data_IF_270975536520
#
_entry.id   IF_270975536520
#
_cell.length_a   1.000
_cell.length_b   1.000
_cell.length_c   1.000
_cell.angle_alpha   90.00
_cell.angle_beta   90.00
_cell.angle_gamma   90.00
#
_symmetry.space_group_name_H-M   'P 1'
#
loop_
_entity.id
_entity.type
_entity.pdbx_description
1 polymer ?
#
# COMPACT_ATOMS: atom_id res chain seq x y z
N UNK A 1 1.87 11.04 5.33
CA UNK A 1 2.23 10.10 4.85
C UNK A 1 3.05 8.84 5.40
N UNK A 2 2.84 7.63 5.77
CA UNK A 2 3.35 6.38 6.61
C UNK A 2 3.36 5.41 5.10
N UNK A 3 4.77 4.58 4.70
CA UNK A 3 5.02 3.23 4.37
C UNK A 3 4.63 2.01 4.98
N UNK A 4 3.70 1.64 4.21
CA UNK A 4 3.12 0.39 4.80
C UNK A 4 2.97 -1.11 4.26
N UNK A 5 3.77 -2.39 5.44
CA UNK A 5 4.00 -3.23 4.67
C UNK A 5 3.67 -4.34 5.63
N UNK A 6 2.33 -4.96 5.07
CA UNK A 6 1.70 -6.16 5.43
C UNK A 6 1.92 -7.46 5.42
N UNK A 7 2.54 -8.29 6.74
CA UNK A 7 2.48 -9.41 6.16
C UNK A 7 1.88 -10.38 6.93
N UNK A 8 1.89 -11.76 6.34
CA UNK A 8 1.26 -12.88 7.27
C UNK A 8 2.87 -14.06 7.59
N UNK A 9 2.75 -14.83 9.00
CA UNK A 9 3.71 -15.98 8.98
C UNK A 9 4.04 -16.37 8.17
N UNK A 10 3.72 -16.95 6.51
CA UNK A 10 4.44 -17.25 5.46
C UNK A 10 5.49 -16.19 4.81
N UNK A 11 5.15 -14.95 4.73
CA UNK A 11 5.56 -14.32 4.20
C UNK A 11 6.88 -13.13 4.77
N UNK A 12 6.60 -13.57 5.82
CA UNK A 12 7.21 -12.47 6.92
C UNK A 12 9.00 -12.68 6.74
N UNK A 13 9.17 -14.16 6.05
CA UNK A 13 10.76 -14.23 5.69
C UNK A 13 11.19 -13.16 4.58
N UNK A 14 10.35 -12.55 3.84
CA UNK A 14 10.13 -11.99 2.55
C UNK A 14 10.93 -10.01 3.11
N UNK A 15 10.20 -10.23 4.26
CA UNK A 15 10.40 -8.42 4.82
C UNK A 15 11.19 -7.98 4.79
N UNK A 16 12.47 -8.87 5.50
CA UNK A 16 13.66 -8.12 5.93
C UNK A 16 14.45 -7.73 4.38
N UNK A 17 14.63 -8.30 3.25
CA UNK A 17 14.90 -8.06 1.77
C UNK A 17 13.66 -6.61 1.54
N UNK A 18 12.98 -6.66 1.27
CA UNK A 18 11.78 -5.50 1.33
C UNK A 18 12.59 -4.13 1.97
N UNK A 19 12.50 -4.42 2.96
CA UNK A 19 13.41 -2.95 3.78
C UNK A 19 13.97 -2.52 3.05
N UNK A 20 15.34 -3.89 2.79
CA UNK A 20 16.35 -3.31 2.93
C UNK A 20 16.47 -2.82 1.69
N UNK A 21 15.60 -3.28 0.36
CA UNK A 21 16.07 -2.93 -0.73
C UNK A 21 15.12 -1.14 -1.11
N UNK A 22 14.06 -1.11 -0.27
CA UNK A 22 13.07 0.27 -0.24
C UNK A 22 14.47 0.99 0.45
N UNK A 23 14.89 0.90 1.19
CA UNK A 23 16.14 1.87 1.85
C UNK A 23 17.65 1.99 0.68
N UNK A 24 17.77 1.03 0.04
CA UNK A 24 19.27 1.19 -0.97
C UNK A 24 18.38 1.76 -2.11
N UNK A 25 17.14 1.75 -2.37
CA UNK A 25 16.48 2.77 -3.51
C UNK A 25 16.13 3.82 -3.11
N UNK A 26 15.53 4.23 -1.56
CA UNK A 26 15.51 5.57 -0.98
C UNK A 26 15.85 6.17 0.25
N UNK A 27 17.91 6.22 0.30
CA UNK A 27 17.99 6.16 1.61
C UNK A 27 17.46 7.21 2.22
N UNK A 28 17.04 8.47 1.59
CA UNK A 28 16.72 9.64 1.79
C UNK A 28 14.89 9.61 2.20
N UNK A 29 14.12 8.68 2.55
CA UNK A 29 13.23 8.54 2.86
C UNK A 29 12.61 9.19 3.67
N UNK A 30 11.84 10.22 3.38
CA UNK A 30 10.82 10.96 4.74
C UNK A 30 9.97 10.16 5.84
N UNK A 31 9.55 9.40 5.37
CA UNK A 31 8.30 8.98 5.31
C UNK A 31 8.68 7.20 6.26
N UNK A 32 7.68 7.16 7.62
CA UNK A 32 8.30 5.93 8.61
C UNK A 32 7.88 5.06 7.63
N UNK A 33 8.29 3.52 7.43
CA UNK A 33 8.33 2.50 7.31
C UNK A 33 7.61 1.49 8.27
N UNK A 34 5.97 1.50 8.40
CA UNK A 34 5.78 0.40 8.85
C UNK A 34 5.43 -0.93 8.72
N UNK A 35 5.82 -2.11 9.14
CA UNK A 35 5.54 -3.31 8.88
C UNK A 35 4.15 -4.10 9.68
N UNK A 36 3.41 -4.37 9.10
CA UNK A 36 2.39 -4.95 10.32
C UNK A 36 2.33 -6.60 10.03
N UNK A 37 2.69 -7.05 11.21
CA UNK A 37 2.96 -8.66 11.41
C UNK A 37 1.73 -9.03 12.20
N UNK A 38 0.74 -9.79 11.43
CA UNK A 38 -0.03 -10.71 12.31
C UNK A 38 -0.05 -12.05 12.04
N UNK A 39 -0.09 -12.82 13.78
CA UNK A 39 0.27 -13.95 13.34
C UNK A 39 1.60 -13.94 14.74
N UNK A 40 2.57 -15.17 14.60
CA UNK A 40 3.60 -15.67 15.43
C UNK A 40 4.89 -15.09 14.97
N UNK A 41 4.94 -14.43 13.62
CA UNK A 41 6.28 -14.68 12.84
C UNK A 41 6.63 -13.17 14.21
N UNK A 42 8.01 -13.56 14.15
CA UNK A 42 8.95 -12.38 14.38
C UNK A 42 10.19 -11.72 13.32
N UNK A 43 9.90 -10.32 13.96
CA UNK A 43 11.27 -9.45 12.64
C UNK A 43 11.76 -9.15 13.42
N UNK A 44 13.50 -9.61 13.61
CA UNK A 44 14.65 -9.26 13.93
C UNK A 44 15.27 -8.34 12.99
N UNK A 45 16.04 -7.16 13.79
CA UNK A 45 16.93 -6.14 12.36
C UNK A 45 16.55 -6.01 11.25
N UNK A 46 15.13 -5.49 11.74
CA UNK A 46 14.41 -4.45 10.29
C UNK A 46 14.62 -3.53 10.82
N UNK A 47 15.26 -2.91 9.88
CA UNK A 47 15.16 -1.02 9.72
C UNK A 47 13.33 -0.43 9.32
N UNK A 48 12.75 -0.81 10.00
CA UNK A 48 11.06 -0.09 10.22
C UNK A 48 10.66 -0.63 11.57
N UNK A 49 9.36 0.36 12.35
CA UNK A 49 8.37 0.16 13.06
C UNK A 49 7.81 -0.93 12.63
N UNK A 50 8.09 -2.23 13.25
CA UNK A 50 7.32 -3.49 13.48
C UNK A 50 6.01 -3.30 14.41
N UNK A 51 4.96 -3.42 13.92
CA UNK A 51 3.42 -3.51 14.53
C UNK A 51 3.21 -4.85 14.33
N UNK A 52 2.84 -5.90 16.21
CA UNK A 52 2.44 -6.88 16.14
C UNK A 52 1.16 -6.82 16.82
N UNK A 53 -0.01 -7.75 15.74
CA UNK A 53 -1.36 -7.22 16.47
C UNK A 53 -1.58 -8.37 17.04
N UNK A 54 -0.92 -9.57 17.64
CA UNK A 54 -1.21 -10.94 18.34
C UNK A 54 -1.18 -11.63 17.06
N UNK A 55 -2.49 -11.76 18.19
CA UNK A 55 -3.52 -13.26 16.91
C UNK A 55 -3.75 -12.87 15.15
N UNK A 56 -3.41 -13.74 14.48
CA UNK A 56 -3.95 -13.68 12.95
C UNK A 56 -5.27 -13.96 13.16
N UNK A 57 -6.03 -12.83 12.37
CA UNK A 57 -7.44 -12.47 12.24
C UNK A 57 -7.72 -12.76 10.72
N UNK A 58 -6.99 -12.74 9.96
CA UNK A 58 -6.87 -12.86 8.29
C UNK A 58 -6.69 -11.24 7.73
N UNK A 59 -6.24 -11.42 6.39
CA UNK A 59 -6.09 -10.06 5.91
C UNK A 59 -6.74 -8.95 6.28
N UNK A 60 -7.94 -9.03 6.14
CA UNK A 60 -8.85 -7.33 5.97
C UNK A 60 -9.03 -7.16 7.96
N UNK A 61 -9.19 -8.08 8.15
CA UNK A 61 -9.42 -7.67 10.21
C UNK A 61 -7.98 -7.00 10.72
N UNK A 62 -7.00 -8.04 10.40
CA UNK A 62 -5.51 -7.39 10.66
C UNK A 62 -5.36 -5.81 10.29
N UNK A 63 -5.74 -5.92 9.02
CA UNK A 63 -6.10 -4.48 8.68
C UNK A 63 -6.71 -3.39 8.99
N UNK A 64 -8.21 -3.99 9.21
CA UNK A 64 -8.91 -2.71 10.40
C UNK A 64 -7.88 -2.65 11.64
N UNK A 65 -7.55 -3.58 12.29
CA UNK A 65 -6.83 -3.33 13.21
C UNK A 65 -6.39 -2.90 13.58
N UNK A 66 -5.12 -2.64 12.65
CA UNK A 66 -3.89 -2.02 12.35
C UNK A 66 -4.45 0.08 11.74
N UNK A 67 -5.05 -0.23 10.94
CA UNK A 67 -5.21 0.95 10.77
C UNK A 67 -6.70 1.73 11.62
N UNK A 68 -7.26 1.16 12.46
CA UNK A 68 -8.02 1.61 13.46
C UNK A 68 -6.97 2.25 14.70
N UNK A 69 -5.96 1.49 15.27
CA UNK A 69 -4.85 1.53 16.31
C UNK A 69 -4.18 2.80 16.05
N UNK A 70 -3.64 2.81 14.94
CA UNK A 70 -2.48 3.57 14.34
C UNK A 70 -2.47 4.31 12.95
N UNK A 71 -3.29 4.53 12.08
CA UNK A 71 -3.67 5.44 11.26
C UNK A 71 -5.03 5.32 11.35
N UNK A 72 -4.94 7.46 11.28
CA UNK A 72 -6.19 7.86 11.51
C UNK A 72 -6.54 8.37 9.95
N UNK A 73 -6.54 9.72 9.88
CA UNK A 73 -6.63 10.39 8.78
C UNK A 73 -5.68 10.60 7.33
N UNK A 74 -4.24 10.16 7.64
CA UNK A 74 -3.31 10.16 6.71
C UNK A 74 -3.12 9.38 5.55
N UNK A 75 -2.56 9.73 4.52
CA UNK A 75 -2.42 9.11 3.87
C UNK A 75 -1.25 7.54 3.81
N UNK A 76 -1.09 6.25 3.04
CA UNK A 76 -0.23 5.21 3.15
C UNK A 76 -0.21 5.26 2.07
N UNK A 77 1.45 4.64 2.28
CA UNK A 77 1.79 3.81 0.35
C UNK A 77 1.81 2.17 1.40
N UNK A 78 1.26 1.76 0.08
CA UNK A 78 0.38 0.32 0.65
C UNK A 78 1.44 -0.47 -0.26
N UNK A 79 2.49 -1.20 0.13
CA UNK A 79 3.96 -2.34 -0.52
C UNK A 79 3.38 -3.61 0.10
N UNK A 80 2.65 -4.83 -0.85
CA UNK A 80 2.93 -6.40 -0.72
C UNK A 80 3.94 -6.57 -0.05
N UNK A 81 4.62 -7.51 1.24
CA UNK A 81 5.39 -7.69 1.71
C UNK A 81 6.71 -9.13 0.38
N UNK A 82 5.67 -9.05 -0.62
CA UNK A 82 6.22 -10.10 -1.54
C UNK A 82 6.84 -9.92 -3.06
N UNK A 83 6.69 -8.52 -2.96
CA UNK A 83 6.65 -7.17 -3.80
C UNK A 83 8.25 -6.43 -3.54
N UNK A 84 9.15 -7.15 -3.68
CA UNK A 84 10.65 -5.95 -3.62
C UNK A 84 10.84 -5.12 -4.34
N UNK A 85 11.10 -4.27 -4.34
CA UNK A 85 10.94 -2.88 -4.71
C UNK A 85 12.18 -3.05 -5.41
N UNK A 86 12.55 -3.36 -6.79
CA UNK A 86 13.49 -2.89 -8.19
C UNK A 86 13.86 -1.91 -8.23
N UNK A 87 13.56 -0.61 -7.88
CA UNK A 87 13.58 0.41 -7.91
C UNK A 87 12.49 1.78 -7.71
N UNK A 88 13.15 2.51 -6.96
CA UNK A 88 11.72 3.65 -6.15
C UNK A 88 12.30 4.84 -6.59
N UNK A 89 11.16 5.69 -7.21
CA UNK A 89 11.29 6.69 -7.98
C UNK A 89 10.82 8.03 -6.78
N UNK A 90 11.24 8.56 -5.70
CA UNK A 90 10.99 9.58 -4.85
C UNK A 90 9.83 10.94 -5.61
N UNK A 91 11.03 11.36 -6.30
CA UNK A 91 9.83 12.83 -7.37
C UNK A 91 8.79 12.16 -7.68
N UNK A 92 8.86 10.75 -8.42
CA UNK A 92 7.21 10.58 -8.68
C UNK A 92 6.14 10.49 -7.56
N UNK A 93 6.71 9.80 -6.73
CA UNK A 93 5.95 9.51 -5.15
C UNK A 93 5.85 11.05 -4.63
N UNK A 94 6.38 12.06 -4.40
CA UNK A 94 6.11 13.67 -4.19
C UNK A 94 5.07 14.14 -5.19
N UNK A 95 5.17 13.51 -6.50
CA UNK A 95 4.41 14.18 -7.56
C UNK A 95 2.38 13.85 -6.86
N UNK A 96 2.74 12.39 -6.74
CA UNK A 96 1.36 11.45 -6.24
C UNK A 96 0.79 12.05 -5.27
N UNK A 97 1.65 12.03 -4.40
CA UNK A 97 1.53 12.30 -2.95
C UNK A 97 0.25 14.14 -3.06
N UNK A 98 0.97 14.97 -3.60
CA UNK A 98 1.14 16.11 -4.03
C UNK A 98 -0.59 16.35 -4.64
N UNK A 99 -0.38 15.35 -5.27
CA UNK A 99 -2.20 15.39 -6.14
C UNK A 99 -3.20 14.50 -5.76
N UNK A 100 -2.79 13.64 -4.38
CA UNK A 100 -3.96 12.88 -3.71
C UNK A 100 -4.08 14.28 -2.76
N UNK A 101 -3.10 15.20 -2.41
CA UNK A 101 -3.23 15.81 -1.05
C UNK A 101 -4.01 17.19 -1.52
N UNK A 102 -4.19 17.64 -2.64
CA UNK A 102 -4.42 18.77 -3.59
C UNK A 102 -6.50 18.41 -3.76
N UNK A 103 -6.20 17.07 -4.20
CA UNK A 103 -7.81 16.79 -4.72
C UNK A 103 -8.21 15.66 -4.00
N UNK A 104 -9.77 16.32 -3.22
CA UNK A 104 -10.34 15.39 -2.20
C UNK A 104 -10.99 14.31 -3.08
N UNK A 105 -11.44 14.41 -4.01
CA UNK A 105 -11.81 13.53 -5.28
C UNK A 105 -10.88 12.57 -5.68
N UNK A 106 -9.77 12.54 -5.58
CA UNK A 106 -8.70 11.45 -5.63
C UNK A 106 -8.53 10.79 -4.44
N UNK A 107 -8.88 9.48 -4.70
CA UNK A 107 -8.66 8.43 -3.13
C UNK A 107 -7.48 7.78 -3.27
N UNK A 108 -7.22 7.16 -4.50
CA UNK A 108 -5.80 6.20 -4.60
C UNK A 108 -5.06 6.96 -5.99
N UNK A 109 -3.75 6.55 -5.69
CA UNK A 109 -2.84 6.55 -7.07
C UNK A 109 -1.58 5.49 -7.15
N UNK A 110 -1.92 4.30 -7.81
CA UNK A 110 -1.04 3.20 -7.80
C UNK A 110 0.32 4.19 -8.86
N UNK A 111 1.08 3.46 -8.19
CA UNK A 111 2.90 3.21 -8.59
C UNK A 111 3.18 2.71 -9.32
N UNK A 112 2.15 1.08 -9.66
CA UNK A 112 2.36 -0.07 -10.51
C UNK A 112 2.16 0.71 -12.13
N UNK A 113 2.83 -0.60 -13.07
CA UNK A 113 2.74 -0.08 -14.19
C UNK A 113 1.38 0.16 -14.72
N UNK A 114 1.49 1.35 -15.90
CA UNK A 114 0.30 1.69 -16.27
C UNK A 114 -0.60 0.78 -16.69
N UNK A 115 -1.68 0.61 -16.13
CA UNK A 115 -2.98 -0.10 -16.69
C UNK A 115 -3.84 1.03 -17.17
N UNK A 116 -4.49 0.91 -18.52
CA UNK A 116 -5.00 1.87 -19.28
C UNK A 116 -6.34 1.04 -18.98
N UNK A 117 -8.02 1.32 -18.49
CA UNK A 117 -8.74 0.63 -18.27
C UNK A 117 -9.19 0.96 -20.16
N UNK A 118 -9.73 -0.64 -20.67
CA UNK A 118 -10.28 -0.78 -21.63
C UNK A 118 -10.57 0.20 -22.53
N UNK A 119 -9.91 0.54 -23.94
CA UNK A 119 -10.62 1.89 -24.72
C UNK A 119 -10.37 3.09 -24.39
N UNK A 120 -9.43 3.51 -23.66
CA UNK A 120 -8.96 4.98 -23.09
C UNK A 120 -6.85 4.89 -23.29
N UNK A 121 -6.85 5.25 -25.14
CA UNK A 121 -5.19 5.18 -24.91
C UNK A 121 -4.77 6.13 -24.27
N UNK A 122 -3.41 5.76 -23.44
CA UNK A 122 -2.21 6.58 -22.71
C UNK A 122 -1.91 7.19 -23.50
N UNK A 123 -1.78 8.59 -23.52
CA UNK A 123 -0.84 9.60 -23.80
C UNK A 123 0.65 9.64 -23.26
N UNK A 124 1.58 9.62 -24.07
CA UNK A 124 2.84 9.83 -23.39
C UNK A 124 3.07 10.93 -22.23
N UNK A 125 2.56 11.88 -22.62
CA UNK A 125 2.67 12.82 -22.15
C UNK A 125 1.95 13.22 -20.62
N UNK A 126 0.91 11.76 -20.41
CA UNK A 126 0.02 12.44 -19.03
C UNK A 126 0.45 11.46 -18.07
N UNK A 127 0.88 12.32 -16.85
CA UNK A 127 1.58 11.59 -15.93
C UNK A 127 0.37 10.75 -14.98
N UNK A 128 -0.45 10.80 -14.88
CA UNK A 128 -1.54 10.10 -13.92
C UNK A 128 -2.45 9.68 -15.56
N UNK A 129 -3.43 8.18 -15.50
CA UNK A 129 -4.79 7.84 -15.90
C UNK A 129 -5.07 8.21 -14.92
N UNK A 130 -6.66 8.61 -15.27
CA UNK A 130 -7.86 8.16 -14.38
C UNK A 130 -8.44 7.33 -14.47
N UNK A 131 -8.90 6.50 -13.13
CA UNK A 131 -9.75 5.45 -13.05
C UNK A 131 -11.03 6.01 -12.36
N UNK A 132 -12.14 5.86 -13.28
CA UNK A 132 -14.02 6.27 -12.48
C UNK A 132 -14.00 5.13 -11.85
N UNK A 133 -15.09 5.51 -10.72
CA UNK A 133 -15.58 4.57 -9.94
C UNK A 133 -16.09 3.61 -10.03
N UNK A 134 -16.48 3.24 -11.40
CA UNK A 134 -17.02 2.40 -12.02
C UNK A 134 -16.52 1.61 -12.68
N UNK A 135 -15.18 1.70 -12.95
CA UNK A 135 -14.15 0.90 -13.76
C UNK A 135 -14.03 -0.86 -12.86
N UNK A 136 -13.62 -2.10 -13.28
CA UNK A 136 -13.01 -2.93 -12.64
C UNK A 136 -11.69 -3.16 -11.73
N UNK A 137 -12.03 -4.07 -10.89
CA UNK A 137 -10.37 -4.15 -10.45
C UNK A 137 -10.01 -3.08 -9.32
N UNK A 138 -10.49 -1.85 -9.38
CA UNK A 138 -10.30 -0.55 -8.80
C UNK A 138 -9.38 -0.72 -7.50
N UNK A 139 -9.29 -1.87 -6.88
CA UNK A 139 -9.04 -2.00 -5.44
C UNK A 139 -7.43 -2.24 -6.35
N UNK A 140 -6.29 -1.88 -6.07
CA UNK A 140 -4.74 -1.82 -5.71
C UNK A 140 -4.18 -2.05 -4.05
N UNK A 141 -3.35 -3.18 -3.73
CA UNK A 141 -2.53 -3.78 -3.14
C UNK A 141 -0.71 -3.35 -3.31
N UNK A 142 -0.72 -3.16 -5.07
CA UNK A 142 0.60 -3.09 -5.31
C UNK A 142 1.05 -1.52 -5.53
N UNK A 143 2.04 -1.61 -4.54
CA UNK A 143 2.54 -0.14 -4.11
C UNK A 143 1.59 1.20 -5.26
N UNK A 144 0.39 1.17 -3.74
CA UNK A 144 -0.30 2.35 -4.27
C UNK A 144 -0.79 3.09 -3.01
N UNK A 145 -0.72 4.35 -3.38
CA UNK A 145 -0.83 5.45 -2.29
C UNK A 145 -2.71 5.28 -1.96
N UNK A 146 -2.68 5.71 -1.08
CA UNK A 146 -4.07 5.62 -0.22
C UNK A 146 -4.34 6.83 0.47
N UNK A 147 -5.86 7.49 0.39
CA UNK A 147 -6.32 7.47 1.73
C UNK A 147 -6.79 6.40 2.46
N UNK A 148 -6.33 6.70 3.55
CA UNK A 148 -6.42 5.35 5.06
C UNK A 148 -8.25 5.26 4.58
N UNK A 149 -8.79 6.59 5.05
CA UNK A 149 -10.26 6.56 5.39
C UNK A 149 -10.89 6.17 4.40
N UNK A 150 -10.43 5.95 2.87
CA UNK A 150 -11.30 5.28 1.70
C UNK A 150 -10.67 3.81 1.93
N UNK A 151 -9.42 3.69 1.66
CA UNK A 151 -9.12 2.25 2.34
C UNK A 151 -10.05 1.64 3.12
N UNK A 152 -10.48 2.07 4.05
CA UNK A 152 -10.74 1.62 5.41
C UNK A 152 -12.31 0.86 4.80
N UNK A 153 -13.05 1.84 4.24
CA UNK A 153 -14.31 1.98 3.41
C UNK A 153 -14.52 0.54 2.53
N UNK A 154 -13.29 0.07 2.43
CA UNK A 154 -13.39 -0.59 0.73
C UNK A 154 -13.13 -2.46 1.79
N UNK A 155 -12.86 -2.34 2.96
CA UNK A 155 -12.14 -3.71 3.45
C UNK A 155 -13.53 -4.56 4.26
N UNK A 156 -13.77 -5.03 3.32
CA UNK A 156 -14.97 -6.12 3.77
C UNK A 156 -14.52 -6.93 4.67
N UNK A 157 -15.38 -7.31 6.23
CA UNK A 157 -14.59 -8.02 7.24
C UNK A 157 -14.33 -9.34 7.11
N UNK A 158 -13.62 -10.16 6.91
CA UNK A 158 -13.04 -11.74 6.24
C UNK A 158 -12.58 -11.66 5.05
N UNK A 159 -12.69 -10.53 4.20
CA UNK A 159 -12.10 -10.72 3.10
C UNK A 159 -10.81 -11.26 3.66
N UNK A 160 -10.28 -11.83 2.03
CA UNK A 160 -8.80 -12.52 1.69
C UNK A 160 -8.06 -10.98 1.02
N UNK A 161 -7.05 -10.81 0.86
CA UNK A 161 -6.88 -10.17 -0.01
C UNK A 161 -6.78 -10.46 -1.39
N UNK A 162 -7.42 -11.14 -2.34
CA UNK A 162 -7.82 -11.36 -3.32
C UNK A 162 -9.20 -11.03 -3.26
N UNK A 163 -9.82 -11.28 -2.44
CA UNK A 163 -11.38 -11.06 -2.28
C UNK A 163 -11.37 -9.80 -2.23
N UNK A 164 -10.57 -8.62 -1.86
CA UNK A 164 -10.40 -7.69 -1.78
C UNK A 164 -9.92 -6.70 -3.31
N UNK A 165 -8.98 -7.22 -3.73
CA UNK A 165 -9.44 -6.89 -5.76
C UNK A 165 -10.74 -6.78 -6.33
N UNK A 166 -11.48 -8.07 -5.99
CA UNK A 166 -12.45 -8.57 -6.50
C UNK A 166 -13.70 -7.33 -6.37
N UNK A 167 -13.65 -6.50 -5.04
CA UNK A 167 -14.27 -5.65 -4.50
C UNK A 167 -14.38 -4.03 -4.94
N UNK A 168 -13.53 -3.92 -5.86
CA UNK A 168 -13.10 -2.79 -6.44
C UNK A 168 -13.37 -2.57 -8.20
#
# INVERSE_FOLDING_TARGET
>A
MKIVIPTCDKYAHTVPAHVHYLRKGWPQCPYEVMVVVGGKATLDDVDATVITLGKDHGYADNFFIFLNRYMHDELMLLCLDDLIPVGVYPRRIARSVAVIEKDRNVVMVRLSKRFSTPGVPYKKEDFFVEMDKGDSHLFSQKGTIWRVSNFRKLLSKGSTPWGAEDLG
#
